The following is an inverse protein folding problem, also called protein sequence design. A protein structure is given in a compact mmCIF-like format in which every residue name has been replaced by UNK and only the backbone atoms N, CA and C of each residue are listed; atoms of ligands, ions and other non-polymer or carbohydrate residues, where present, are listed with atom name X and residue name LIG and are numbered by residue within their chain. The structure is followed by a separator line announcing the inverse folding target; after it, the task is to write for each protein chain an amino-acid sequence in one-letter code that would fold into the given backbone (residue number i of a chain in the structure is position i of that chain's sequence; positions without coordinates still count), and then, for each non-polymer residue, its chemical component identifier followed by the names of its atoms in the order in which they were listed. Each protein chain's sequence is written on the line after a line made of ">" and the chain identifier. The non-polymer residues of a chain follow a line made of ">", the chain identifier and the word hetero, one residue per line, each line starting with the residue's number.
data_IF_624951041314
#
_entry.id   IF_624951041314
#
_cell.length_a   1.000
_cell.length_b   1.000
_cell.length_c   1.000
_cell.angle_alpha   90.00
_cell.angle_beta   90.00
_cell.angle_gamma   90.00
#
_symmetry.space_group_name_H-M   'P 1'
#
loop_
_entity.id
_entity.type
_entity.pdbx_description
1 polymer ?
#
# COMPACT_ATOMS: atom_id res chain seq x y z
N UNK A 1 9.11 -10.74 18.85
CA UNK A 1 9.99 -11.04 20.25
C UNK A 1 8.85 -10.60 21.27
N UNK A 2 8.41 -9.29 22.04
CA UNK A 2 7.32 -9.15 22.76
C UNK A 2 5.90 -9.56 22.72
N UNK A 3 5.65 -10.12 21.75
CA UNK A 3 4.33 -11.53 21.89
C UNK A 3 4.77 -12.63 22.16
N UNK A 4 5.88 -13.52 21.06
CA UNK A 4 6.90 -14.73 21.62
C UNK A 4 7.01 -14.79 23.35
N UNK A 5 7.42 -13.78 23.87
CA UNK A 5 7.80 -13.74 25.58
C UNK A 5 6.50 -13.51 26.36
N UNK A 6 5.56 -13.11 25.73
CA UNK A 6 4.03 -12.76 26.73
C UNK A 6 3.53 -14.16 26.50
N UNK A 7 3.32 -14.95 25.22
CA UNK A 7 2.66 -16.13 25.15
C UNK A 7 3.95 -17.14 25.42
N UNK A 8 4.82 -17.33 25.77
CA UNK A 8 5.86 -18.29 25.97
C UNK A 8 5.60 -18.87 27.56
N UNK A 9 4.56 -18.57 28.31
CA UNK A 9 4.13 -19.31 29.50
C UNK A 9 2.36 -20.19 29.37
N UNK A 10 2.49 -20.30 27.89
CA UNK A 10 1.28 -21.54 27.85
C UNK A 10 2.37 -22.54 26.49
N UNK A 11 2.22 -23.56 26.76
CA UNK A 11 2.45 -24.58 25.29
C UNK A 11 1.81 -24.48 24.25
N UNK A 12 1.96 -23.49 23.64
CA UNK A 12 1.22 -23.10 22.19
C UNK A 12 1.35 -24.04 21.18
N UNK A 13 1.09 -24.70 20.07
CA UNK A 13 1.49 -25.60 19.20
C UNK A 13 2.16 -24.35 17.87
N UNK A 14 3.39 -24.88 17.45
CA UNK A 14 3.67 -23.93 16.70
C UNK A 14 3.03 -23.65 15.35
N UNK A 15 1.80 -24.45 15.16
CA UNK A 15 0.60 -24.50 13.74
C UNK A 15 0.18 -23.37 14.26
N UNK A 16 -0.76 -22.88 15.79
CA UNK A 16 -1.70 -22.02 15.73
C UNK A 16 -0.91 -20.56 15.60
N UNK A 17 0.56 -20.31 16.06
CA UNK A 17 1.47 -19.53 15.75
C UNK A 17 1.90 -19.22 14.58
N UNK A 18 1.51 -19.96 13.75
CA UNK A 18 1.95 -19.44 12.61
C UNK A 18 0.81 -19.18 11.80
N UNK A 19 -0.42 -19.22 12.00
CA UNK A 19 -1.66 -19.52 11.58
C UNK A 19 -2.18 -18.09 12.02
N UNK A 20 -2.13 -17.57 13.00
CA UNK A 20 -1.95 -16.04 13.77
C UNK A 20 -1.18 -15.58 12.84
N UNK A 21 -0.28 -15.41 12.21
CA UNK A 21 0.27 -14.28 11.86
C UNK A 21 0.50 -14.75 10.49
N UNK A 22 -0.22 -15.64 9.76
CA UNK A 22 -0.82 -15.87 8.59
C UNK A 22 -2.17 -14.87 8.88
N UNK A 23 -2.51 -15.25 9.71
CA UNK A 23 -4.18 -14.44 9.24
C UNK A 23 -3.94 -12.84 9.74
N UNK A 24 -2.68 -12.07 10.45
CA UNK A 24 -2.20 -11.12 10.56
C UNK A 24 -2.06 -10.48 9.43
N UNK A 25 -0.96 -11.00 8.68
CA UNK A 25 -0.64 -10.58 7.31
C UNK A 25 -1.85 -10.27 6.29
N UNK A 26 -2.55 -11.41 6.23
CA UNK A 26 -3.60 -11.12 5.31
C UNK A 26 -4.82 -9.82 5.83
N UNK A 27 -4.84 -9.78 6.81
CA UNK A 27 -5.32 -8.34 7.96
C UNK A 27 -4.67 -7.14 7.06
N UNK A 28 -3.36 -7.50 7.23
CA UNK A 28 -2.89 -5.68 6.48
C UNK A 28 -3.14 -5.67 5.65
N UNK A 29 -2.47 -7.02 4.56
CA UNK A 29 -2.97 -6.80 2.98
C UNK A 29 -4.28 -6.26 2.47
N UNK A 30 -5.20 -6.81 3.17
CA UNK A 30 -6.59 -6.13 3.09
C UNK A 30 -6.62 -4.65 3.25
N UNK A 31 -6.31 -4.60 4.66
CA UNK A 31 -6.37 -3.42 5.39
C UNK A 31 -5.84 -2.31 4.10
N UNK A 32 -4.37 -2.44 3.55
CA UNK A 32 -4.01 -1.49 2.84
C UNK A 32 -4.50 -1.42 1.74
N UNK A 33 -5.05 -2.81 0.80
CA UNK A 33 -5.91 -2.49 -0.38
C UNK A 33 -6.69 -1.50 -0.26
N UNK A 34 -7.94 -1.48 0.56
CA UNK A 34 -8.76 -0.87 1.02
C UNK A 34 -8.23 0.71 0.99
N UNK A 35 -7.35 1.16 2.00
CA UNK A 35 -7.24 2.16 1.95
C UNK A 35 -6.78 2.77 0.90
N UNK A 36 -6.05 1.80 -0.13
CA UNK A 36 -5.20 2.36 -0.87
C UNK A 36 -6.58 2.83 -2.05
N UNK A 37 -7.34 2.29 -2.19
CA UNK A 37 -8.53 2.06 -3.36
C UNK A 37 -9.26 3.66 -2.48
N UNK A 38 -9.77 3.93 -1.37
CA UNK A 38 -10.79 4.88 -0.67
C UNK A 38 -9.75 5.79 -0.81
N UNK A 39 -8.43 5.97 -0.40
CA UNK A 39 -7.80 7.54 -0.55
C UNK A 39 -7.43 7.69 -1.56
N UNK A 40 -7.02 6.64 -2.75
CA UNK A 40 -6.73 6.87 -4.18
C UNK A 40 -7.94 7.70 -4.75
N UNK A 41 -9.11 7.63 -4.53
CA UNK A 41 -10.56 7.73 -5.15
C UNK A 41 -10.96 8.92 -4.39
N UNK A 42 -10.61 9.15 -3.32
CA UNK A 42 -11.23 10.31 -2.38
C UNK A 42 -9.68 11.68 -2.85
N UNK A 43 -8.82 11.42 -2.86
CA UNK A 43 -7.72 12.49 -3.23
C UNK A 43 -7.90 12.89 -4.52
N UNK A 44 -7.95 11.80 -5.39
CA UNK A 44 -8.40 12.58 -6.99
C UNK A 44 -9.21 12.76 -7.20
N UNK A 45 -10.50 12.70 -6.22
CA UNK A 45 -11.64 13.85 -6.15
C UNK A 45 -11.01 15.19 -6.13
N UNK A 46 -10.58 15.22 -4.58
CA UNK A 46 -10.37 16.79 -3.76
C UNK A 46 -9.01 17.19 -4.80
N UNK A 47 -7.93 16.72 -5.29
CA UNK A 47 -7.28 17.26 -6.12
C UNK A 47 -7.87 17.83 -7.44
N UNK A 48 -8.92 17.21 -8.08
CA UNK A 48 -9.91 17.84 -9.06
C UNK A 48 -10.63 18.62 -8.88
N UNK A 49 -11.26 18.90 -7.21
CA UNK A 49 -11.80 19.85 -6.99
C UNK A 49 -10.51 21.15 -6.78
N UNK A 50 -9.90 21.18 -6.36
CA UNK A 50 -8.54 22.25 -6.23
C UNK A 50 -8.43 22.79 -7.40
N UNK A 51 -7.62 21.49 -8.10
CA UNK A 51 -7.12 22.61 -9.41
C UNK A 51 -8.37 23.56 -10.26
N UNK A 52 -9.71 23.14 -10.00
CA UNK A 52 -10.74 23.30 -10.64
C UNK A 52 -11.46 24.98 -9.71
N UNK A 53 -10.52 25.09 -8.68
CA UNK A 53 -11.07 25.95 -7.65
C UNK A 53 -12.31 25.77 -7.42
N UNK A 54 -12.93 24.87 -7.07
CA UNK A 54 -14.28 24.32 -6.76
C UNK A 54 -14.20 23.84 -5.09
N UNK A 55 -13.09 23.84 -4.50
CA UNK A 55 -13.07 23.27 -3.26
C UNK A 55 -13.29 24.39 -2.22
N UNK A 56 -13.08 26.00 -2.57
CA UNK A 56 -13.28 27.27 -1.91
C UNK A 56 -15.12 26.84 -2.10
N UNK A 57 -15.62 26.77 -3.02
CA UNK A 57 -17.12 27.26 -3.40
C UNK A 57 -17.76 25.75 -2.74
N UNK A 58 -17.25 24.42 -2.18
CA UNK A 58 -17.93 23.83 -1.54
C UNK A 58 -17.64 23.68 -0.44
N UNK A 59 -16.37 23.62 0.44
CA UNK A 59 -15.67 23.81 1.68
C UNK A 59 -16.07 25.27 2.48
N UNK A 60 -16.11 26.53 1.30
CA UNK A 60 -15.80 27.65 1.94
C UNK A 60 -14.72 28.16 2.23
N UNK A 61 -14.13 28.92 2.30
CA UNK A 61 -12.47 29.63 2.43
C UNK A 61 -11.72 29.00 3.02
N UNK A 62 -12.34 28.98 4.40
CA UNK A 62 -11.68 28.11 5.50
C UNK A 62 -11.23 27.04 5.43
N UNK A 63 -12.19 25.88 4.72
CA UNK A 63 -12.46 24.71 4.83
C UNK A 63 -11.52 24.81 3.23
N UNK A 64 -11.95 25.13 2.17
CA UNK A 64 -10.79 24.83 1.24
C UNK A 64 -9.16 25.32 1.42
N UNK A 65 -9.05 26.26 2.30
CA UNK A 65 -7.51 26.37 2.47
C UNK A 65 -7.27 25.54 3.48
N UNK A 66 -7.42 24.80 4.35
CA UNK A 66 -7.30 23.45 5.11
C UNK A 66 -7.33 22.27 4.35
N UNK A 67 -8.06 22.25 3.57
CA UNK A 67 -8.22 20.83 2.58
C UNK A 67 -6.93 21.27 1.38
N UNK A 68 -6.51 21.84 1.34
CA UNK A 68 -5.38 22.35 0.23
C UNK A 68 -3.82 22.22 1.16
N UNK A 69 -3.80 22.22 2.35
CA UNK A 69 -2.85 21.87 2.91
C UNK A 69 -2.51 20.06 3.12
N UNK A 70 -1.71 19.61 2.45
CA UNK A 70 -1.02 18.40 2.64
C UNK A 70 -1.29 17.51 3.97
N UNK A 71 -0.69 18.44 5.47
CA UNK A 71 -1.03 17.91 6.78
C UNK A 71 -2.44 17.72 7.18
N UNK A 72 -3.02 18.78 6.87
CA UNK A 72 -4.67 18.54 7.16
C UNK A 72 -5.63 17.97 6.26
N UNK A 73 -5.28 17.68 4.96
CA UNK A 73 -5.85 16.51 3.96
C UNK A 73 -5.20 15.19 4.87
N UNK A 74 -4.08 15.09 4.98
CA UNK A 74 -3.48 13.56 6.05
C UNK A 74 -4.21 13.43 6.48
N UNK A 75 -4.41 14.36 7.59
CA UNK A 75 -5.26 14.22 9.05
C UNK A 75 -6.64 14.05 9.26
N UNK A 76 -7.57 14.63 8.33
CA UNK A 76 -8.77 15.12 8.03
C UNK A 76 -9.41 13.64 7.44
N UNK A 77 -8.80 13.52 5.79
CA UNK A 77 -9.42 12.85 4.73
C UNK A 77 -8.53 11.21 4.96
N UNK A 78 -7.37 11.73 5.11
CA UNK A 78 -6.40 10.08 4.38
C UNK A 78 -6.73 9.24 6.01
N UNK A 79 -6.28 9.96 7.05
CA UNK A 79 -6.28 8.79 8.18
C UNK A 79 -7.87 8.39 8.81
N UNK A 80 -8.81 9.27 8.42
CA UNK A 80 -10.46 8.30 8.13
C UNK A 80 -10.37 6.94 7.53
N UNK A 81 -10.08 7.62 6.62
CA UNK A 81 -10.32 6.53 5.25
C UNK A 81 -9.71 5.29 5.54
N UNK A 82 -8.30 5.46 6.12
CA UNK A 82 -7.59 4.44 6.90
C UNK A 82 -7.96 3.44 7.71
N UNK A 83 -8.61 4.29 8.54
CA UNK A 83 -9.54 3.86 9.88
C UNK A 83 -10.74 2.75 9.39
N UNK A 84 -11.07 3.56 8.18
CA UNK A 84 -12.73 2.79 7.59
C UNK A 84 -11.85 1.51 6.80
N UNK A 85 -10.93 1.62 6.04
CA UNK A 85 -10.10 0.58 5.46
C UNK A 85 -10.33 -0.52 6.71
N UNK A 86 -9.35 -0.41 7.70
CA UNK A 86 -9.27 -1.20 8.60
C UNK A 86 -10.38 -1.82 9.24
N UNK A 87 -11.55 -1.32 9.05
CA UNK A 87 -13.22 -1.79 9.61
C UNK A 87 -13.53 -2.25 8.60
N UNK A 88 -13.48 -2.49 7.16
CA UNK A 88 -14.15 -3.00 6.08
C UNK A 88 -12.77 -4.08 6.06
N UNK A 89 -11.77 -4.37 6.06
CA UNK A 89 -10.80 -5.29 6.01
C UNK A 89 -11.01 -6.51 6.98
N UNK A 90 -12.05 -6.04 8.08
CA UNK A 90 -12.20 -7.18 9.37
C UNK A 90 -13.48 -8.00 8.54
N UNK A 91 -14.53 -7.04 7.87
CA UNK A 91 -15.72 -7.46 7.34
C UNK A 91 -15.46 -8.85 5.80
N UNK A 92 -14.83 -7.60 5.03
CA UNK A 92 -14.20 -8.40 3.68
C UNK A 92 -12.96 -9.51 3.83
N UNK A 93 -13.32 -10.84 3.39
CA UNK A 93 -11.80 -11.20 3.35
C UNK A 93 -11.57 -11.68 2.13
N UNK A 94 -12.24 -11.43 1.15
CA UNK A 94 -11.54 -11.66 -0.18
C UNK A 94 -11.18 -9.96 -0.55
N UNK A 95 -9.75 -10.02 -1.32
CA UNK A 95 -9.25 -8.83 -2.13
C UNK A 95 -8.86 -9.53 -3.27
N UNK A 96 -9.42 -8.99 -4.06
CA UNK A 96 -9.16 -8.92 -5.90
C UNK A 96 -8.35 -8.16 -6.11
N UNK A 97 -7.34 -8.56 -7.10
CA UNK A 97 -6.37 -7.54 -7.42
C UNK A 97 -6.44 -7.50 -8.46
N UNK A 98 -7.92 -8.01 -9.22
CA UNK A 98 -8.73 -7.83 -10.40
C UNK A 98 -9.33 -6.35 -10.55
N UNK A 99 -9.66 -6.17 -9.52
CA UNK A 99 -10.59 -4.51 -9.27
C UNK A 99 -9.39 -3.46 -9.27
N UNK A 100 -8.33 -3.76 -8.76
CA UNK A 100 -6.84 -2.50 -8.55
C UNK A 100 -6.44 -2.88 -10.38
N UNK A 101 -6.23 -3.90 -10.87
CA UNK A 101 -6.24 -3.57 -12.70
C UNK A 101 -6.73 -2.96 -12.91
N UNK A 102 -8.09 -3.09 -12.72
CA UNK A 102 -9.00 -2.57 -13.61
C UNK A 102 -9.21 -1.15 -13.02
N UNK A 103 -8.54 -0.79 -11.83
CA UNK A 103 -8.92 0.70 -11.93
C UNK A 103 -7.79 1.20 -12.25
N UNK A 104 -6.27 0.67 -12.96
CA UNK A 104 -5.78 1.72 -13.15
C UNK A 104 -5.91 1.35 -14.69
N UNK A 105 -6.32 0.84 -15.18
CA UNK A 105 -6.99 0.41 -16.60
C UNK A 105 -7.67 1.13 -16.91
N UNK A 106 -8.81 1.73 -16.17
CA UNK A 106 -9.77 2.74 -16.05
C UNK A 106 -9.54 4.12 -15.90
N UNK A 107 -8.24 4.49 -15.28
CA UNK A 107 -7.58 5.52 -14.67
C UNK A 107 -6.61 5.94 -16.07
N UNK A 108 -6.04 5.40 -16.93
CA UNK A 108 -5.16 5.01 -17.73
C UNK A 108 -6.05 5.45 -19.03
N UNK A 109 -7.15 4.57 -19.45
CA UNK A 109 -8.14 4.78 -20.19
C UNK A 109 -8.61 6.60 -20.30
N UNK A 110 -8.99 7.18 -19.05
CA UNK A 110 -9.07 8.54 -18.33
C UNK A 110 -8.11 9.25 -19.40
N UNK A 111 -7.23 9.40 -18.59
CA UNK A 111 -6.26 10.52 -19.40
C UNK A 111 -6.07 10.08 -20.78
N UNK A 112 -6.26 8.80 -21.45
CA UNK A 112 -6.11 8.97 -22.75
C UNK A 112 -7.04 9.79 -23.45
N UNK A 113 -8.75 9.44 -22.67
CA UNK A 113 -9.87 10.12 -23.01
C UNK A 113 -9.97 12.00 -23.17
N UNK A 114 -9.59 11.81 -22.12
CA UNK A 114 -9.16 13.43 -21.72
C UNK A 114 -8.21 14.06 -22.43
N UNK A 115 -7.22 13.46 -23.16
CA UNK A 115 -6.19 14.02 -23.82
C UNK A 115 -6.51 14.34 -25.17
N UNK A 116 -6.86 13.22 -25.41
CA UNK A 116 -7.16 12.91 -27.11
C UNK A 116 -8.87 14.02 -27.50
N UNK A 117 -9.38 13.78 -26.66
CA UNK A 117 -10.97 14.26 -27.14
C UNK A 117 -11.28 15.60 -26.79
N UNK A 118 -10.49 15.58 -25.08
CA UNK A 118 -10.71 17.23 -24.51
C UNK A 118 -9.60 18.28 -24.73
N UNK A 119 -8.54 17.51 -24.77
CA UNK A 119 -7.37 18.45 -25.08
C UNK A 119 -6.89 19.00 -23.71
N UNK A 120 -7.42 17.77 -22.50
CA UNK A 120 -7.31 18.32 -21.60
C UNK A 120 -6.62 17.09 -20.04
N UNK A 121 -5.40 17.42 -20.10
CA UNK A 121 -4.66 16.92 -18.91
C UNK A 121 -4.30 17.19 -17.52
N UNK A 122 -4.63 16.70 -16.51
CA UNK A 122 -4.40 16.91 -15.03
C UNK A 122 -3.13 16.31 -14.54
N UNK A 123 -2.76 16.75 -13.71
CA UNK A 123 -1.00 16.12 -13.06
C UNK A 123 -1.15 15.18 -12.19
N UNK A 124 -2.41 15.37 -11.63
CA UNK A 124 -3.33 14.60 -9.93
C UNK A 124 -3.56 13.06 -11.30
N UNK A 125 -3.94 13.19 -12.46
CA UNK A 125 -4.08 11.78 -12.92
C UNK A 125 -3.17 10.72 -13.42
N UNK A 126 -2.25 11.40 -13.29
CA UNK A 126 -1.08 10.50 -13.82
C UNK A 126 -0.01 10.07 -12.75
N UNK A 127 -0.56 11.01 -11.33
CA UNK A 127 -0.18 10.44 -9.64
C UNK A 127 -1.26 9.59 -9.27
N UNK A 128 -2.62 9.46 -9.43
CA UNK A 128 -3.15 8.59 -9.41
C UNK A 128 -3.00 7.38 -10.13
N UNK A 129 -2.93 6.88 -11.37
CA UNK A 129 -2.04 5.85 -12.04
C UNK A 129 -0.88 5.06 -11.33
N UNK A 130 0.07 6.32 -10.98
CA UNK A 130 1.09 6.17 -10.02
C UNK A 130 1.13 5.49 -8.98
N UNK A 131 -0.08 5.56 -8.01
CA UNK A 131 -0.14 5.46 -6.82
C UNK A 131 -0.97 3.95 -6.90
N UNK A 132 -1.99 3.46 -7.35
CA UNK A 132 -2.60 2.44 -7.94
C UNK A 132 -1.67 1.58 -8.45
N UNK A 133 -0.55 2.00 -9.59
CA UNK A 133 0.12 0.76 -10.04
C UNK A 133 1.32 0.36 -9.12
N UNK A 134 1.74 1.07 -8.39
CA UNK A 134 2.55 1.03 -7.14
C UNK A 134 1.97 -0.01 -5.95
N UNK A 135 1.29 0.35 -5.55
CA UNK A 135 0.06 -1.14 -5.22
C UNK A 135 0.18 -1.70 -5.52
N UNK A 136 -0.62 -2.26 -6.89
CA UNK A 136 -0.79 -3.73 -7.34
C UNK A 136 0.20 -3.92 -7.64
N UNK A 137 1.67 -3.23 -7.74
CA UNK A 137 2.77 -4.32 -8.07
C UNK A 137 2.93 -4.80 -6.82
N UNK A 138 3.12 -3.88 -5.91
CA UNK A 138 3.50 -4.74 -3.99
C UNK A 138 2.61 -5.93 -3.73
N UNK A 139 1.60 -5.67 -4.06
CA UNK A 139 0.07 -6.64 -3.70
C UNK A 139 0.43 -7.97 -4.56
N UNK A 140 0.15 -7.54 -5.84
CA UNK A 140 0.52 -8.98 -6.67
C UNK A 140 1.65 -9.53 -6.38
N UNK A 141 3.02 -8.97 -5.48
CA UNK A 141 4.45 -9.23 -5.55
C UNK A 141 4.02 -10.04 -4.02
N UNK A 142 3.39 -10.02 -3.33
CA UNK A 142 3.03 -10.47 -1.76
C UNK A 142 1.85 -12.02 -2.12
N UNK A 143 1.07 -11.52 -3.12
CA UNK A 143 -0.14 -12.23 -3.37
C UNK A 143 0.79 -13.76 -4.01
N UNK A 144 1.33 -13.26 -5.04
CA UNK A 144 2.30 -14.50 -5.54
C UNK A 144 3.08 -15.07 -4.71
N UNK A 145 3.61 -14.45 -3.86
CA UNK A 145 4.46 -15.17 -2.38
C UNK A 145 3.52 -16.38 -2.03
N UNK A 146 2.09 -15.77 -1.62
CA UNK A 146 1.30 -16.62 -0.70
C UNK A 146 1.13 -17.48 -1.18
N UNK A 147 0.65 -17.33 -2.94
CA UNK A 147 0.01 -18.98 -3.44
C UNK A 147 0.93 -19.30 -4.57
N UNK A 148 2.36 -19.76 -3.82
CA UNK A 148 3.01 -19.92 -4.28
C UNK A 148 3.52 -19.91 -5.62
N UNK A 149 3.06 -19.09 -6.27
CA UNK A 149 2.75 -18.48 -7.71
C UNK A 149 3.98 -17.89 -8.44
N UNK A 150 5.31 -17.89 -7.89
CA UNK A 150 6.51 -17.62 -8.33
C UNK A 150 7.19 -18.86 -9.65
N UNK A 151 7.50 -18.26 -10.49
CA UNK A 151 8.38 -18.62 -11.68
C UNK A 151 9.11 -19.26 -10.84
N UNK A 152 9.37 -20.63 -10.01
CA UNK A 152 10.56 -21.10 -9.66
C UNK A 152 10.99 -22.08 -11.01
N UNK A 153 12.41 -21.99 -10.16
CA UNK A 153 13.27 -23.13 -11.25
C UNK A 153 12.49 -24.59 -10.40
N UNK A 154 11.56 -24.66 -11.45
CA UNK A 154 10.57 -25.79 -11.08
C UNK A 154 11.82 -27.33 -11.26
N UNK A 155 11.86 -27.27 -12.11
CA UNK A 155 12.75 -28.61 -12.72
C UNK A 155 13.40 -29.22 -11.56
N UNK A 156 14.16 -28.56 -10.80
CA UNK A 156 15.01 -29.12 -8.96
C UNK A 156 14.18 -29.02 -8.30
N UNK A 157 13.92 -27.85 -7.95
CA UNK A 157 12.59 -27.81 -7.09
C UNK A 157 12.06 -28.69 -6.48
N UNK A 158 10.79 -29.07 -8.10
CA UNK A 158 9.78 -30.04 -7.95
C UNK A 158 10.16 -31.13 -7.97
N UNK A 159 11.47 -31.50 -8.32
CA UNK A 159 12.23 -33.65 -8.02
C UNK A 159 12.82 -33.07 -6.84
N UNK A 160 12.49 -32.23 -5.53
CA UNK A 160 12.50 -32.60 -4.23
C UNK A 160 11.70 -33.44 -3.36
N UNK A 161 12.18 -33.85 -2.19
CA UNK A 161 11.50 -34.67 -1.03
C UNK A 161 10.45 -33.25 -0.06
N UNK A 162 9.03 -33.43 -0.05
CA UNK A 162 9.17 -32.44 0.64
C UNK A 162 9.78 -32.20 2.00
N UNK A 163 10.86 -32.61 2.93
CA UNK A 163 11.19 -31.99 4.03
C UNK A 163 12.25 -31.40 3.30
N UNK A 164 13.05 -31.76 1.89
CA UNK A 164 14.03 -31.31 1.46
C UNK A 164 13.58 -29.51 1.08
N UNK A 165 12.17 -29.51 0.87
CA UNK A 165 11.81 -27.84 0.38
C UNK A 165 11.09 -27.10 1.43
N UNK A 166 10.99 -27.93 2.31
CA UNK A 166 10.49 -27.29 3.79
C UNK A 166 12.06 -26.36 4.37
N UNK A 167 12.96 -27.54 4.37
CA UNK A 167 14.41 -26.83 4.82
C UNK A 167 14.89 -25.71 4.34
N UNK A 168 14.79 -25.71 2.76
CA UNK A 168 15.60 -24.88 1.71
C UNK A 168 14.31 -23.65 2.15
N UNK A 169 12.91 -23.50 2.25
CA UNK A 169 11.92 -22.64 2.39
C UNK A 169 12.88 -21.33 3.73
N UNK A 170 12.66 -22.68 4.39
CA UNK A 170 13.05 -21.95 5.94
C UNK A 170 14.33 -21.31 6.07
N UNK A 171 15.62 -21.92 5.49
CA UNK A 171 16.66 -21.60 5.56
C UNK A 171 16.58 -20.15 4.14
N UNK A 172 16.46 -20.33 3.36
CA UNK A 172 15.84 -19.15 2.64
C UNK A 172 15.30 -17.82 3.11
N UNK A 173 14.13 -17.90 3.57
CA UNK A 173 13.64 -17.18 4.47
C UNK A 173 14.47 -16.25 5.50
N UNK A 174 14.87 -17.23 6.85
CA UNK A 174 16.31 -16.80 7.55
C UNK A 174 17.27 -16.14 7.32
N UNK A 175 17.59 -16.57 5.98
CA UNK A 175 19.05 -15.71 6.06
C UNK A 175 19.13 -14.85 4.63
N UNK A 176 17.96 -15.24 3.67
CA UNK A 176 17.84 -13.75 2.68
C UNK A 176 16.48 -12.95 3.21
N UNK A 177 15.47 -13.36 3.58
CA UNK A 177 14.20 -13.00 3.22
C UNK A 177 14.27 -11.91 4.87
N UNK A 178 14.25 -12.33 5.88
CA UNK A 178 14.52 -12.00 6.99
C UNK A 178 15.50 -10.44 7.12
N UNK A 179 17.26 -10.64 6.90
CA UNK A 179 18.36 -9.73 6.89
C UNK A 179 17.68 -8.74 5.68
N UNK A 180 17.08 -9.09 4.22
CA UNK A 180 16.47 -8.07 3.12
C UNK A 180 15.20 -6.88 4.28
N UNK A 181 14.48 -7.74 4.82
CA UNK A 181 13.32 -7.10 5.13
C UNK A 181 14.07 -6.03 5.84
N UNK A 182 14.53 -6.44 6.88
CA UNK A 182 15.27 -5.43 8.32
C UNK A 182 16.09 -4.73 7.14
N UNK A 183 16.54 -4.96 6.68
CA UNK A 183 17.57 -3.89 5.98
C UNK A 183 17.11 -2.54 5.14
N UNK A 184 16.32 -3.20 4.72
CA UNK A 184 14.96 -1.91 3.91
C UNK A 184 14.19 -1.05 5.56
N UNK A 185 13.87 -1.75 6.43
CA UNK A 185 13.59 -1.10 7.47
C UNK A 185 14.34 -0.26 8.34
N UNK A 186 15.43 -0.78 8.42
CA UNK A 186 16.45 0.17 8.86
C UNK A 186 17.03 1.25 7.92
N UNK A 187 17.34 0.89 6.84
CA UNK A 187 17.33 2.04 6.16
C UNK A 187 16.30 3.01 5.74
N UNK A 188 15.75 2.54 5.86
CA UNK A 188 14.03 3.59 5.20
C UNK A 188 14.18 4.04 6.30
N UNK A 189 14.05 4.36 7.36
CA UNK A 189 13.14 4.61 8.87
C UNK A 189 14.19 5.33 9.70
N UNK A 190 15.56 4.50 9.82
CA UNK A 190 16.71 5.23 10.62
C UNK A 190 17.45 6.66 10.04
N UNK A 191 16.81 7.53 11.05
CA UNK A 191 16.93 8.79 10.46
C UNK A 191 15.65 9.67 9.73
N UNK A 192 15.97 10.79 10.44
CA UNK A 192 14.67 12.12 9.43
C UNK A 192 14.86 12.31 8.36
N UNK A 193 16.26 12.00 7.73
CA UNK A 193 15.75 12.41 6.19
C UNK A 193 16.14 10.70 4.98
N UNK A 194 15.56 10.01 5.83
CA UNK A 194 15.79 8.21 5.09
C UNK A 194 14.68 8.35 4.18
N UNK A 195 14.85 7.00 3.26
CA UNK A 195 13.95 7.40 1.68
C UNK A 195 12.26 6.90 2.72
N UNK A 196 12.08 6.31 3.65
CA UNK A 196 10.78 5.96 4.35
C UNK A 196 10.27 6.97 5.15
N UNK A 197 10.92 7.51 6.18
CA UNK A 197 10.76 8.30 7.42
C UNK A 197 11.01 10.10 6.82
N UNK A 198 11.19 10.20 5.98
CA UNK A 198 11.31 11.66 5.71
C UNK A 198 9.73 11.69 4.72
N UNK A 199 9.79 11.09 3.57
CA UNK A 199 8.10 11.40 3.11
C UNK A 199 6.58 11.44 4.17
N UNK A 200 6.87 10.25 4.71
CA UNK A 200 6.29 10.23 6.09
C UNK A 200 5.67 11.37 7.02
N UNK A 201 6.96 11.81 8.00
CA UNK A 201 7.01 12.97 8.71
C UNK A 201 7.02 14.38 7.76
N UNK A 202 7.34 14.85 7.01
CA UNK A 202 6.64 15.62 6.04
C UNK A 202 5.84 15.90 4.89
N UNK A 203 4.72 14.78 4.88
CA UNK A 203 3.59 14.59 4.48
C UNK A 203 4.08 14.96 3.11
N UNK A 204 5.13 14.36 2.64
CA UNK A 204 5.00 14.73 1.04
C UNK A 204 4.54 14.66 -0.18
N UNK A 205 4.34 15.65 -0.94
CA UNK A 205 3.12 15.57 -1.70
C UNK A 205 3.81 15.39 -3.34
N UNK A 206 3.23 14.92 -4.22
CA UNK A 206 3.82 14.80 -5.62
C UNK A 206 4.84 15.76 -6.08
N UNK A 207 5.75 16.04 -6.67
CA UNK A 207 6.68 16.82 -7.31
C UNK A 207 5.76 17.99 -8.08
N UNK A 208 4.89 17.23 -8.59
CA UNK A 208 3.84 18.60 -9.08
C UNK A 208 3.17 19.49 -8.16
N UNK A 209 3.03 20.76 -7.96
CA UNK A 209 2.41 21.27 -6.70
C UNK A 209 0.79 21.33 -7.29
N UNK A 210 0.40 20.38 -8.31
CA UNK A 210 -1.20 20.31 -8.37
C UNK A 210 -1.71 18.89 -8.32
N UNK A 211 -0.29 17.91 -8.21
CA UNK A 211 -0.40 16.42 -8.27
C UNK A 211 -1.33 16.06 -6.98
N UNK A 212 -1.34 14.51 -6.41
CA UNK A 212 -2.12 13.70 -5.82
C UNK A 212 -0.93 14.25 -4.55
N UNK A 213 -2.11 14.50 -3.20
CA UNK A 213 -1.00 14.31 -1.37
C UNK A 213 -0.84 12.95 -1.19
N UNK A 214 -0.59 12.00 -2.16
CA UNK A 214 -0.09 10.18 -1.82
C UNK A 214 0.93 9.88 -1.88
N UNK A 215 2.22 10.86 -1.66
CA UNK A 215 3.82 9.86 -1.89
C UNK A 215 3.91 9.74 -0.87
N UNK A 216 3.71 10.31 0.21
CA UNK A 216 3.91 9.80 1.89
C UNK A 216 3.69 8.76 2.31
N UNK A 217 2.05 7.97 1.96
CA UNK A 217 1.43 6.41 1.47
C UNK A 217 2.28 5.78 0.63
N UNK A 218 2.70 6.45 -0.72
CA UNK A 218 3.79 5.38 -1.18
C UNK A 218 5.10 4.94 -0.52
N UNK A 219 5.35 5.70 0.14
CA UNK A 219 6.70 5.43 1.23
C UNK A 219 5.87 4.19 2.49
N UNK A 220 5.10 4.94 2.53
CA UNK A 220 4.20 3.63 3.67
C UNK A 220 4.28 2.25 3.12
N UNK A 221 3.96 2.33 1.91
CA UNK A 221 3.84 0.81 1.30
C UNK A 221 4.54 0.02 1.50
N UNK A 222 6.54 0.80 1.48
CA UNK A 222 7.65 -0.29 1.59
C UNK A 222 7.94 -0.55 3.17
N UNK A 223 7.07 -0.22 3.67
CA UNK A 223 7.03 -0.90 5.41
C UNK A 223 6.04 -1.76 5.26
N UNK A 224 4.95 -1.88 4.59
CA UNK A 224 4.07 -2.91 4.59
C UNK A 224 4.30 -4.09 4.25
N UNK A 225 4.81 -3.75 3.00
CA UNK A 225 5.11 -5.19 2.08
C UNK A 225 6.56 -5.82 2.26
#
# INVERSE_FOLDING_TARGET
>A
IAYTTWRGLKPNNLRIDANWMDDMSAYIVRLAFWGVLLVGIADAVLSFLRVEGLHTVLFGQAGGAAIALPSERGLFVHIPLIVLSGIIALKEKSVSLVWLTLLVVVAEFLIVVARFIYGYEQTFMGDLVRFWYAALFLFASAYTLKEDAHVRVDVFYASLKRRTRSILNVVGTVFFGIPLCWLILMRGLWGKSSLINSPMMNFETSMSGFGMYVKFLMAAFLVVF
#
